data_IF_502824472033
#
_entry.id   IF_502824472033
#
_cell.length_a   1.000
_cell.length_b   1.000
_cell.length_c   1.000
_cell.angle_alpha   90.00
_cell.angle_beta   90.00
_cell.angle_gamma   90.00
#
_symmetry.space_group_name_H-M   'P 1'
#
loop_
_entity.id
_entity.type
_entity.pdbx_description
1 polymer ?
#
# COMPACT_ATOMS: atom_id res chain seq x y z
N UNK A 1 -9.13 7.85 9.89
CA UNK A 1 -8.52 8.29 10.38
C UNK A 1 -7.48 9.23 10.73
N UNK A 2 -7.35 9.69 11.65
CA UNK A 2 -6.71 11.59 12.22
C UNK A 2 -5.42 11.28 11.90
N UNK A 3 -4.24 12.25 11.09
CA UNK A 3 -3.09 12.05 11.13
C UNK A 3 -2.07 11.77 12.05
N UNK A 4 -1.19 11.33 11.72
CA UNK A 4 0.29 10.75 13.10
C UNK A 4 0.05 11.82 14.08
N UNK A 5 0.33 11.84 15.05
CA UNK A 5 0.60 13.45 16.24
C UNK A 5 1.86 13.62 15.96
N UNK A 6 2.20 14.99 15.74
CA UNK A 6 3.78 15.00 14.93
C UNK A 6 4.38 14.28 13.62
N UNK A 7 4.82 14.62 12.76
CA UNK A 7 5.45 14.29 12.00
C UNK A 7 6.80 13.89 13.21
N UNK A 8 6.90 12.66 13.04
CA UNK A 8 8.52 12.33 13.56
C UNK A 8 9.33 13.38 12.75
N UNK A 9 10.26 14.23 12.82
CA UNK A 9 10.82 15.01 12.62
C UNK A 9 10.88 14.60 11.24
N UNK A 10 10.65 15.24 9.79
CA UNK A 10 10.87 14.43 8.77
C UNK A 10 12.11 14.15 8.72
N UNK A 11 12.75 12.91 8.52
CA UNK A 11 14.13 12.93 7.79
C UNK A 11 14.76 13.86 7.28
N UNK A 12 15.85 14.53 7.26
CA UNK A 12 16.35 15.70 6.44
C UNK A 12 16.91 14.91 5.09
N UNK A 13 15.72 15.11 4.23
CA UNK A 13 16.19 14.65 2.79
C UNK A 13 14.55 13.97 2.42
N UNK A 14 15.09 12.87 1.50
CA UNK A 14 13.54 12.60 0.68
C UNK A 14 13.56 11.21 1.63
N UNK A 15 11.78 11.16 1.56
CA UNK A 15 11.66 9.08 2.61
C UNK A 15 11.88 8.25 1.22
N UNK A 16 12.46 7.24 2.03
CA UNK A 16 12.71 6.11 1.95
C UNK A 16 11.49 5.62 0.85
N UNK A 17 10.76 5.24 1.57
CA UNK A 17 9.13 5.13 0.98
C UNK A 17 7.93 5.79 1.82
N UNK A 18 7.04 5.98 0.91
CA UNK A 18 5.80 6.47 1.99
C UNK A 18 4.72 5.48 1.89
N UNK A 19 3.25 4.98 3.01
CA UNK A 19 2.36 4.88 2.93
C UNK A 19 1.34 5.99 2.74
N UNK A 20 0.52 5.69 1.51
CA UNK A 20 -0.85 6.71 1.52
C UNK A 20 -1.49 6.00 2.17
N UNK A 21 -2.81 6.49 3.11
CA UNK A 21 -3.96 5.97 3.38
C UNK A 21 -5.07 6.43 2.96
N UNK A 22 -6.00 5.56 2.62
CA UNK A 22 -7.32 5.51 2.01
C UNK A 22 -8.22 4.60 2.74
N UNK A 23 -9.47 5.08 2.61
CA UNK A 23 -10.78 4.71 3.25
C UNK A 23 -11.53 3.35 1.80
N UNK A 24 -12.26 2.66 2.39
CA UNK A 24 -13.19 1.58 1.52
C UNK A 24 -13.41 2.85 0.42
N UNK A 25 -14.46 3.74 0.68
CA UNK A 25 -15.21 4.35 -0.40
C UNK A 25 -13.95 4.63 -1.56
N UNK A 26 -13.02 5.05 -1.05
CA UNK A 26 -11.58 5.98 -1.99
C UNK A 26 -11.01 4.99 -2.51
N UNK A 27 -10.49 3.67 -2.08
CA UNK A 27 -9.84 2.80 -2.73
C UNK A 27 -9.62 2.18 -4.18
N UNK A 28 -10.85 2.15 -4.68
CA UNK A 28 -11.04 1.65 -5.83
C UNK A 28 -10.62 3.07 -6.84
N UNK A 29 -10.88 4.36 -6.60
CA UNK A 29 -10.59 5.54 -7.02
C UNK A 29 -8.81 5.68 -7.00
N UNK A 30 -8.52 5.09 -5.46
CA UNK A 30 -6.73 5.84 -5.82
C UNK A 30 -6.28 4.79 -6.77
N UNK A 31 -6.63 3.16 -6.52
CA UNK A 31 -5.98 2.03 -7.48
C UNK A 31 -6.30 2.44 -8.94
N UNK A 32 -7.16 2.75 -9.75
CA UNK A 32 -7.63 2.97 -10.66
C UNK A 32 -6.90 4.29 -11.67
N UNK A 33 -6.66 5.41 -10.64
CA UNK A 33 -5.64 6.51 -10.90
C UNK A 33 -4.39 6.10 -10.88
N UNK A 34 -3.54 7.22 -11.50
CA UNK A 34 -2.46 7.23 -11.53
C UNK A 34 -2.18 8.29 -10.87
N UNK A 35 -2.85 8.47 -9.81
CA UNK A 35 -2.09 9.67 -8.24
C UNK A 35 -2.37 9.09 -7.30
N UNK A 36 -1.63 9.42 -6.11
CA UNK A 36 -2.31 9.47 -4.72
C UNK A 36 -1.86 10.53 -3.88
N UNK A 37 -2.82 10.61 -3.33
CA UNK A 37 -3.22 12.04 -2.43
C UNK A 37 -3.06 11.34 -1.05
N UNK A 38 -3.27 13.02 -0.13
CA UNK A 38 -3.04 12.75 1.07
C UNK A 38 -3.87 14.35 1.34
N UNK A 39 -4.55 14.41 2.50
CA UNK A 39 -5.04 15.98 3.41
C UNK A 39 -3.43 16.96 2.60
N UNK A 40 -4.16 18.34 2.51
CA UNK A 40 -3.20 19.06 2.97
C UNK A 40 -2.33 19.32 3.84
N UNK A 41 -2.57 18.66 5.19
CA UNK A 41 -1.98 18.95 6.44
C UNK A 41 -0.65 17.82 6.11
N UNK A 42 -0.49 17.45 5.37
CA UNK A 42 0.54 16.11 5.05
C UNK A 42 1.38 16.64 3.86
N UNK A 43 1.28 17.85 3.26
CA UNK A 43 2.15 18.60 2.17
C UNK A 43 3.39 18.19 2.80
N UNK A 44 4.14 18.45 4.19
CA UNK A 44 5.24 18.51 4.14
C UNK A 44 6.10 17.15 3.97
N UNK A 45 5.45 15.89 4.29
CA UNK A 45 5.94 14.61 3.69
C UNK A 45 6.03 14.56 2.43
N UNK A 46 5.06 14.57 1.47
CA UNK A 46 4.75 14.79 0.15
C UNK A 46 5.41 15.40 -0.55
N UNK A 47 5.73 16.47 -0.08
CA UNK A 47 6.93 17.35 -0.61
C UNK A 47 8.01 17.00 -1.19
N UNK A 48 8.34 16.25 -0.17
CA UNK A 48 9.73 15.73 -0.27
C UNK A 48 10.06 14.67 -0.70
N UNK A 49 8.68 14.17 -1.64
CA UNK A 49 8.43 12.74 -2.47
C UNK A 49 9.32 12.80 -3.81
N UNK A 50 10.01 12.26 -4.35
CA UNK A 50 10.90 12.12 -5.63
C UNK A 50 10.48 11.18 -6.49
N UNK A 51 11.09 11.37 -7.52
CA UNK A 51 10.85 10.25 -8.98
C UNK A 51 11.45 8.78 -7.95
N UNK A 52 10.94 7.38 -8.17
CA UNK A 52 11.57 6.35 -8.11
C UNK A 52 11.23 6.38 -6.49
N UNK A 53 10.60 7.29 -5.68
CA UNK A 53 10.28 6.91 -4.35
C UNK A 53 9.19 5.58 -4.43
N UNK A 54 9.32 4.36 -3.58
CA UNK A 54 8.95 2.76 -3.34
C UNK A 54 7.76 3.86 -3.04
N UNK A 55 6.11 3.75 -2.98
CA UNK A 55 4.88 3.76 -2.60
C UNK A 55 3.87 2.59 -2.38
N UNK A 56 3.28 3.11 -1.25
CA UNK A 56 2.25 1.66 -0.68
C UNK A 56 1.07 2.49 -0.45
N UNK A 57 -0.12 1.96 -0.85
CA UNK A 57 -1.36 2.08 -0.65
C UNK A 57 -1.76 1.13 0.26
N UNK A 58 -2.42 1.69 1.57
CA UNK A 58 -3.10 1.16 2.87
C UNK A 58 -4.52 1.20 3.19
N UNK A 59 -5.58 0.41 2.78
CA UNK A 59 -6.69 1.12 3.26
C UNK A 59 -7.14 0.61 4.76
N UNK A 60 -7.31 1.94 5.65
CA UNK A 60 -7.10 1.79 7.23
C UNK A 60 -8.54 1.19 7.73
N UNK A 61 -9.43 0.99 6.86
CA UNK A 61 -11.03 0.15 7.12
C UNK A 61 -10.60 -1.55 6.74
N UNK A 62 -10.44 -1.83 6.13
CA UNK A 62 -10.05 -3.40 5.57
C UNK A 62 -8.76 -3.84 6.18
N UNK A 63 -8.19 -3.06 6.73
CA UNK A 63 -6.42 -3.07 7.08
C UNK A 63 -5.71 -3.88 6.15
N UNK A 64 -5.58 -3.14 4.86
CA UNK A 64 -5.04 -3.84 3.66
C UNK A 64 -4.17 -3.14 3.36
N UNK A 65 -3.00 -3.79 2.70
CA UNK A 65 -1.66 -3.18 1.91
C UNK A 65 -2.25 -3.64 0.23
N UNK A 66 -1.75 -2.44 -0.41
CA UNK A 66 -1.48 -2.80 -1.89
C UNK A 66 -0.49 -1.79 -2.26
N UNK A 67 0.72 -2.92 -2.96
CA UNK A 67 1.76 -2.60 -3.68
C UNK A 67 2.42 -2.98 -4.99
N UNK A 68 3.95 -3.19 -5.23
CA UNK A 68 4.00 -2.34 -5.05
C UNK A 68 3.97 -1.17 -6.24
N UNK A 69 3.96 -0.10 -5.86
CA UNK A 69 4.49 1.63 -6.69
C UNK A 69 5.44 2.00 -6.60
N UNK A 70 5.56 2.84 -7.83
CA UNK A 70 7.00 4.18 -7.68
C UNK A 70 6.19 5.36 -8.10
N UNK A 71 6.73 6.27 -7.13
CA UNK A 71 6.21 7.68 -7.94
C UNK A 71 6.80 7.99 -9.37
N UNK A 72 6.02 8.58 -9.89
CA UNK A 72 6.75 8.79 -11.68
C UNK A 72 6.52 10.37 -11.40
N UNK A 73 7.08 11.49 -9.88
CA UNK A 73 6.58 11.93 -10.40
C UNK A 73 7.58 13.08 -8.92
N UNK A 74 7.84 14.22 -8.19
CA UNK A 74 7.68 15.01 -7.32
C UNK A 74 6.31 15.06 -6.33
N UNK A 75 6.34 15.09 -5.48
CA UNK A 75 4.86 15.15 -4.76
C UNK A 75 4.47 17.15 -5.59
N UNK A 76 3.52 17.33 -5.37
CA UNK A 76 2.68 18.36 -6.04
C UNK A 76 1.52 18.43 -5.26
N UNK A 77 0.69 19.67 -5.11
CA UNK A 77 -0.33 20.25 -4.78
C UNK A 77 -1.72 19.96 -5.94
N UNK A 78 -2.57 19.74 -5.64
CA UNK A 78 -4.03 18.80 -7.47
C UNK A 78 -3.35 18.78 -8.38
N UNK A 79 -2.72 17.98 -8.35
CA UNK A 79 -2.24 17.43 -9.36
C UNK A 79 -3.30 16.70 -10.26
N UNK A 80 -4.31 16.00 -9.66
CA UNK A 80 -5.97 15.80 -9.89
C UNK A 80 -6.74 16.09 -9.04
N UNK A 81 -7.44 17.39 -9.28
CA UNK A 81 -7.89 17.72 -8.57
C UNK A 81 -9.39 17.20 -7.98
N UNK A 82 -10.06 16.54 -9.30
CA UNK A 82 -11.02 15.82 -9.01
C UNK A 82 -11.20 14.46 -8.72
N UNK A 83 -10.45 13.90 -8.59
CA UNK A 83 -10.38 12.62 -8.49
C UNK A 83 -11.27 11.66 -7.34
N UNK A 84 -11.70 12.56 -6.56
CA UNK A 84 -12.90 12.07 -5.16
C UNK A 84 -13.66 12.45 -5.76
N UNK A 85 -14.02 13.91 -6.47
CA UNK A 85 -14.88 14.69 -6.68
C UNK A 85 -16.78 13.90 -6.38
N UNK A 86 -16.74 13.05 -7.14
CA UNK A 86 -18.09 12.09 -7.18
C UNK A 86 -18.48 10.86 -6.11
N UNK A 87 -17.54 10.93 -5.15
CA UNK A 87 -17.52 9.95 -3.66
C UNK A 87 -18.53 10.41 -2.98
N UNK A 88 -19.54 10.38 -3.21
CA UNK A 88 -20.25 10.75 -1.51
C UNK A 88 -20.22 10.10 -0.27
N UNK A 89 -19.25 10.04 0.28
CA UNK A 89 -18.86 9.47 1.31
C UNK A 89 -18.11 10.26 2.59
N UNK A 90 -18.45 10.16 3.93
CA UNK A 90 -17.56 11.20 5.22
C UNK A 90 -16.53 10.64 5.03
N UNK A 91 -15.86 9.80 4.29
CA UNK A 91 -14.57 9.53 4.52
C UNK A 91 -13.70 10.00 3.30
N UNK A 92 -14.52 10.21 2.18
CA UNK A 92 -14.40 10.69 0.72
C UNK A 92 -13.97 12.42 1.19
N UNK A 93 -13.06 12.84 1.62
CA UNK A 93 -12.01 13.91 2.05
C UNK A 93 -11.41 14.22 0.83
N UNK A 94 -11.52 15.60 0.43
CA UNK A 94 -10.23 16.26 -0.26
C UNK A 94 -8.69 16.11 -0.04
N UNK A 95 -8.28 15.73 -1.19
CA UNK A 95 -7.00 15.00 -1.51
C UNK A 95 -6.16 15.79 -2.10
N UNK A 96 -5.29 17.36 -1.75
CA UNK A 96 -4.73 18.14 -2.39
C UNK A 96 -3.09 18.25 -2.45
N UNK A 97 -2.51 17.06 -1.62
CA UNK A 97 -1.63 16.96 -1.30
C UNK A 97 -1.43 15.54 -1.99
N UNK A 98 -0.72 15.16 -3.24
CA UNK A 98 -0.72 14.22 -4.09
C UNK A 98 1.01 14.68 -5.12
N UNK A 99 0.71 12.96 -5.64
CA UNK A 99 1.69 12.58 -6.36
C UNK A 99 1.38 11.46 -7.62
N UNK A 100 2.11 11.31 -8.46
CA UNK A 100 1.80 10.59 -9.63
C UNK A 100 2.52 9.40 -9.37
N UNK A 101 1.69 8.30 -9.74
CA UNK A 101 2.03 6.72 -9.33
C UNK A 101 1.88 6.05 -10.51
N UNK A 102 3.24 4.85 -10.49
CA UNK A 102 2.96 3.85 -11.41
C UNK A 102 3.17 2.48 -10.90
N UNK A 103 2.52 1.64 -11.05
CA UNK A 103 2.22 0.18 -10.52
C UNK A 103 3.36 -0.48 -10.93
N UNK A 104 4.56 -0.77 -9.92
CA UNK A 104 5.56 -1.30 -10.65
C UNK A 104 5.17 -2.81 -10.73
N UNK A 105 4.59 -4.00 -9.98
CA UNK A 105 4.02 -4.87 -10.30
C UNK A 105 2.81 -5.52 -9.44
N UNK A 106 2.26 -6.04 -10.57
CA UNK A 106 0.62 -6.93 -9.82
C UNK A 106 1.15 -7.51 -9.01
N UNK A 107 0.75 -7.54 -7.71
CA UNK A 107 0.88 -8.47 -6.79
C UNK A 107 -0.19 -8.78 -6.10
N UNK A 108 -0.58 -9.49 -5.14
CA UNK A 108 -1.67 -9.59 -4.49
C UNK A 108 -1.78 -8.69 -3.16
N UNK A 109 -2.97 -7.68 -2.64
CA UNK A 109 -2.52 -7.14 -1.56
C UNK A 109 -2.43 -8.41 -0.34
N UNK A 110 -1.72 -7.81 0.69
CA UNK A 110 -1.31 -7.94 2.06
C UNK A 110 -2.17 -7.48 3.08
N UNK A 111 -2.71 -8.63 3.90
CA UNK A 111 -3.08 -8.08 5.33
C UNK A 111 -2.04 -7.66 6.52
N UNK A 112 -2.68 -6.63 7.02
CA UNK A 112 -1.73 -6.02 7.88
C UNK A 112 -1.25 -6.87 8.81
N UNK A 113 -1.77 -7.90 9.19
CA UNK A 113 -1.23 -8.94 10.08
C UNK A 113 0.06 -9.87 9.63
N UNK A 114 -0.04 -9.33 8.11
CA UNK A 114 1.32 -10.49 7.83
C UNK A 114 2.00 -9.36 7.38
N UNK A 115 2.26 -7.83 7.34
CA UNK A 115 3.35 -6.82 7.65
C UNK A 115 3.61 -6.02 8.79
N UNK A 116 2.81 -6.75 9.79
CA UNK A 116 3.09 -5.73 11.24
C UNK A 116 4.24 -6.09 11.65
N UNK A 117 5.15 -7.10 11.28
CA UNK A 117 6.40 -7.19 11.66
C UNK A 117 7.43 -6.11 11.32
N UNK A 118 7.36 -6.12 10.32
CA UNK A 118 7.92 -5.44 9.56
C UNK A 118 7.77 -3.83 9.60
N UNK A 119 6.95 -3.74 10.08
CA UNK A 119 5.94 -2.46 10.37
C UNK A 119 6.18 -1.60 11.43
N UNK A 120 6.86 -3.02 12.32
CA UNK A 120 6.42 -3.32 13.84
C UNK A 120 7.21 -1.40 14.49
N UNK A 121 8.06 -0.90 14.22
CA UNK A 121 8.97 0.38 14.84
C UNK A 121 7.99 1.54 14.05
N UNK A 122 7.07 1.17 13.18
CA UNK A 122 6.48 2.53 12.46
C UNK A 122 5.57 2.78 13.47
N UNK A 123 4.96 1.74 14.27
CA UNK A 123 3.70 1.97 14.92
C UNK A 123 3.94 2.78 16.42
N UNK A 124 3.03 3.87 16.51
CA UNK A 124 2.97 4.55 17.81
C UNK A 124 1.44 4.37 18.84
N UNK A 125 0.68 3.90 18.20
CA UNK A 125 -0.15 2.90 18.64
C UNK A 125 -0.59 1.50 18.57
N UNK A 126 -1.28 0.56 19.10
CA UNK A 126 -1.69 -0.93 18.22
C UNK A 126 -2.70 -0.52 16.91
N UNK A 127 -2.91 0.81 16.03
CA UNK A 127 -3.55 0.28 14.84
C UNK A 127 -3.02 1.69 14.27
N UNK A 128 -1.84 2.10 14.67
CA UNK A 128 -1.31 3.29 13.54
C UNK A 128 0.16 3.16 14.15
N UNK A 129 0.20 3.85 12.86
CA UNK A 129 1.82 4.18 12.22
C UNK A 129 2.01 5.30 11.39
N UNK A 130 3.42 5.61 11.57
CA UNK A 130 3.84 6.68 10.61
C UNK A 130 3.72 6.28 9.19
N UNK A 131 3.65 7.16 8.65
CA UNK A 131 3.26 6.77 6.98
C UNK A 131 4.87 7.01 6.28
N UNK A 132 5.52 7.64 6.91
CA UNK A 132 6.76 7.14 6.23
C UNK A 132 7.72 6.15 7.13
N UNK A 133 8.47 5.49 6.06
CA UNK A 133 8.97 4.39 6.55
C UNK A 133 10.27 3.83 5.97
N UNK A 134 11.25 3.68 6.82
CA UNK A 134 12.92 3.51 6.53
C UNK A 134 12.89 2.30 5.37
N UNK A 135 14.33 2.22 4.62
CA UNK A 135 14.93 1.79 3.77
C UNK A 135 14.85 0.57 4.10
N UNK A 136 14.82 -0.23 5.40
CA UNK A 136 15.11 -1.39 5.51
C UNK A 136 13.74 -2.20 5.53
N UNK A 137 12.54 -1.64 6.29
CA UNK A 137 10.97 -1.77 6.09
C UNK A 137 10.54 -1.77 4.51
N UNK A 138 10.65 -0.91 3.75
CA UNK A 138 10.43 -0.44 2.15
C UNK A 138 11.29 -2.12 1.33
N UNK A 139 12.58 -2.35 1.88
CA UNK A 139 13.38 -3.80 1.39
C UNK A 139 12.62 -5.03 1.64
N UNK A 140 11.88 -5.28 2.75
CA UNK A 140 11.19 -6.15 3.47
C UNK A 140 9.44 -5.83 2.96
N UNK A 141 8.84 -4.82 2.97
CA UNK A 141 7.38 -5.04 2.56
C UNK A 141 7.38 -5.68 0.63
N UNK A 142 8.51 -4.85 0.23
CA UNK A 142 8.58 -5.22 -1.05
C UNK A 142 8.51 -6.46 -1.52
N UNK A 143 10.00 -7.32 -0.74
CA UNK A 143 10.09 -8.55 -0.72
C UNK A 143 8.93 -9.44 -0.20
N UNK A 144 8.20 -8.88 0.94
CA UNK A 144 6.77 -9.94 1.24
C UNK A 144 5.74 -9.36 0.02
N UNK A 145 5.78 -8.60 -1.36
CA UNK A 145 4.81 -8.41 -2.21
C UNK A 145 5.41 -9.23 -2.88
N UNK A 146 6.52 -9.31 -3.42
CA UNK A 146 7.08 -10.44 -4.11
C UNK A 146 7.01 -12.07 -3.88
N UNK A 147 6.87 -12.50 -3.04
CA UNK A 147 6.64 -13.62 -2.17
C UNK A 147 5.70 -14.13 -2.67
N UNK A 148 4.32 -12.93 -1.91
CA UNK A 148 3.22 -13.41 -2.25
C UNK A 148 2.11 -13.51 -3.88
N UNK A 149 3.09 -13.20 -4.80
CA UNK A 149 3.11 -12.94 -6.27
C UNK A 149 3.53 -14.40 -7.23
N UNK A 150 4.67 -15.57 -6.21
CA UNK A 150 4.51 -16.51 -6.72
C UNK A 150 3.57 -17.72 -6.97
N UNK A 151 3.48 -18.20 -8.38
CA UNK A 151 2.55 -19.70 -8.39
C UNK A 151 2.70 -20.07 -7.21
N UNK A 152 2.22 -21.34 -6.08
CA UNK A 152 2.39 -21.94 -5.48
C UNK A 152 2.83 -23.18 -6.17
N UNK A 153 4.08 -23.67 -5.77
CA UNK A 153 4.45 -25.00 -6.72
C UNK A 153 4.86 -26.34 -6.23
N UNK A 154 3.96 -25.95 -4.66
CA UNK A 154 3.66 -27.00 -3.75
C UNK A 154 1.84 -27.88 -3.91
N UNK A 155 1.59 -28.21 -5.57
CA UNK A 155 0.11 -28.75 -5.28
C UNK A 155 0.40 -30.03 -6.32
N UNK A 156 1.24 -30.47 -6.84
CA UNK A 156 1.38 -31.36 -7.96
C UNK A 156 2.30 -32.50 -7.67
N UNK A 157 1.40 -33.31 -6.15
CA UNK A 157 1.89 -35.13 -6.60
C UNK A 157 1.58 -35.51 -5.05
N UNK A 158 0.31 -35.89 -5.30
CA UNK A 158 -0.09 -37.08 -4.52
C UNK A 158 -1.60 -37.56 -5.03
N UNK A 159 -1.15 -38.26 -5.98
CA UNK A 159 -2.55 -39.11 -6.79
C UNK A 159 -1.92 -40.10 -7.55
N UNK A 160 -1.03 -41.16 -7.50
CA UNK A 160 -1.03 -42.60 -7.94
C UNK A 160 -1.44 -42.89 -6.87
N UNK A 161 -2.08 -43.69 -6.45
CA UNK A 161 -3.21 -44.82 -6.98
C UNK A 161 -3.94 -45.40 -6.19
N UNK A 162 -5.11 -45.32 -7.28
CA UNK A 162 -6.24 -46.23 -7.03
C UNK A 162 -6.27 -47.27 -8.12
N UNK A 163 -6.15 -48.45 -8.01
CA UNK A 163 -6.64 -49.80 -8.79
C UNK A 163 -7.89 -49.92 -8.45
N UNK A 164 -8.44 -50.09 -9.79
CA UNK A 164 -10.19 -50.84 -9.39
C UNK A 164 -10.01 -52.36 -9.47
N UNK A 165 -10.45 -52.44 -8.39
CA UNK A 165 -10.74 -53.96 -7.84
C UNK A 165 -11.67 -54.89 -9.22
N UNK A 166 -12.06 -55.78 -9.80
CA UNK A 166 -12.50 -56.45 -10.49
C UNK A 166 -13.71 -56.93 -9.77
N UNK A 167 -15.25 -56.76 -10.40
CA UNK A 167 -16.49 -57.24 -9.56
C UNK A 167 -16.27 -58.67 -9.62
N UNK A 168 -16.69 -59.44 -8.87
CA UNK A 168 -17.20 -60.84 -8.43
C UNK A 168 -18.56 -60.85 -9.12
N UNK A 169 -19.19 -62.05 -10.27
CA UNK A 169 -20.14 -62.30 -10.54
C UNK A 169 -20.09 -64.13 -9.78
#
# INVERSE_FOLDING_TARGET
MAPPPGLPALRKGPPAGVIFPCANATEAAFLSASVFGMGKAQWPLVAHIRTGTPLFLFNWQSRVMHGVFSATSAGGLDLQPDLLAGIHAPTAKPCPAQVCVQRSRRCRPLQESQLRGVLAASYYDDNRFYWEIERSQVTALIALFVDSSRPNLEEGQLSLEQHPKPFQA
#
